data_IF_271988584397
#
_entry.id   IF_271988584397
#
_cell.length_a   1.000
_cell.length_b   1.000
_cell.length_c   1.000
_cell.angle_alpha   90.00
_cell.angle_beta   90.00
_cell.angle_gamma   90.00
#
_symmetry.space_group_name_H-M   'P 1'
#
loop_
_entity.id
_entity.type
_entity.pdbx_description
1 polymer ?
#
# COMPACT_ATOMS: atom_id res chain seq x y z
N UNK A 1 -5.36 -16.21 13.01
CA UNK A 1 -4.06 -14.92 13.51
C UNK A 1 -2.90 -15.15 13.42
N UNK A 2 -2.24 -14.82 12.70
CA UNK A 2 -0.80 -14.69 11.88
C UNK A 2 0.37 -14.65 13.65
N UNK A 3 1.25 -15.26 13.89
CA UNK A 3 2.08 -14.98 14.59
C UNK A 3 2.41 -13.61 14.78
N UNK A 4 2.95 -12.93 13.60
CA UNK A 4 2.95 -11.61 13.44
C UNK A 4 2.55 -10.80 12.37
N UNK A 5 2.04 -9.40 13.10
CA UNK A 5 1.07 -9.00 12.49
C UNK A 5 2.16 -7.26 12.35
N UNK A 6 1.67 -6.92 11.16
CA UNK A 6 1.85 -5.38 10.39
C UNK A 6 0.71 -4.41 11.30
N UNK A 7 1.89 -3.96 11.94
CA UNK A 7 0.63 -2.70 12.55
C UNK A 7 0.50 -1.06 12.38
N UNK A 8 -0.23 -0.83 11.65
CA UNK A 8 -0.19 0.70 11.24
C UNK A 8 -0.80 1.79 12.15
N UNK A 9 0.09 2.30 12.49
CA UNK A 9 -0.39 4.34 12.82
C UNK A 9 -0.97 5.11 12.53
N UNK A 10 -2.36 5.14 12.62
CA UNK A 10 -2.95 6.68 12.11
C UNK A 10 -3.30 7.41 12.94
N UNK A 11 -3.67 8.34 12.46
CA UNK A 11 -3.97 9.98 13.19
C UNK A 11 -5.41 9.40 13.72
N UNK A 12 -5.93 10.59 14.09
CA UNK A 12 -7.54 10.37 14.97
C UNK A 12 -8.37 9.90 13.76
N UNK A 13 -9.05 8.86 14.01
CA UNK A 13 -10.31 8.75 13.61
C UNK A 13 -10.01 8.17 12.17
N UNK A 14 -8.87 7.74 11.83
CA UNK A 14 -8.37 7.06 10.25
C UNK A 14 -8.74 5.96 10.11
N UNK A 15 -8.02 4.83 11.01
CA UNK A 15 -8.01 3.49 10.68
C UNK A 15 -8.86 2.59 10.21
N UNK A 16 -10.18 3.33 10.78
CA UNK A 16 -11.42 2.06 10.03
C UNK A 16 -11.92 2.88 8.72
N UNK A 17 -11.81 3.89 8.15
CA UNK A 17 -11.54 4.39 6.55
C UNK A 17 -10.48 4.11 5.41
N UNK A 18 -9.28 4.20 6.37
CA UNK A 18 -8.31 3.36 5.85
C UNK A 18 -8.49 2.27 5.57
N UNK A 19 -8.84 1.36 6.42
CA UNK A 19 -9.34 -0.12 6.21
C UNK A 19 -10.28 -0.66 5.46
N UNK A 20 -11.13 -0.06 5.30
CA UNK A 20 -12.41 -0.18 4.37
C UNK A 20 -11.46 0.32 3.39
N UNK A 21 -11.18 1.19 2.85
CA UNK A 21 -10.45 1.83 1.35
C UNK A 21 -9.76 0.97 1.00
N UNK A 22 -8.65 0.50 1.66
CA UNK A 22 -7.70 -0.44 1.61
C UNK A 22 -8.51 -2.25 0.76
N UNK A 23 -9.45 -2.40 1.68
CA UNK A 23 -10.14 -3.48 1.20
C UNK A 23 -11.17 -3.02 0.00
N UNK A 24 -10.96 -2.10 -0.44
CA UNK A 24 -11.98 -1.89 -1.85
C UNK A 24 -11.40 -1.58 -2.76
N UNK A 25 -9.65 -0.66 -2.38
CA UNK A 25 -9.17 -0.86 -3.23
C UNK A 25 -8.38 -1.88 -4.29
N UNK A 26 -8.37 -2.89 -3.15
CA UNK A 26 -7.46 -4.19 -3.29
C UNK A 26 -8.48 -5.17 -3.96
N UNK A 27 -9.23 -5.18 -2.56
CA UNK A 27 -10.13 -6.58 -3.61
C UNK A 27 -10.36 -7.85 -3.25
N UNK A 28 -10.66 -8.69 -3.88
CA UNK A 28 -9.98 -10.36 -3.56
C UNK A 28 -10.37 -10.90 -2.24
N UNK A 29 -9.69 -11.81 -2.07
CA UNK A 29 -9.95 -12.02 -0.14
C UNK A 29 -9.51 -11.15 1.06
N UNK A 30 -10.28 -9.85 0.63
CA UNK A 30 -9.94 -8.89 1.66
C UNK A 30 -11.56 -8.74 2.40
N UNK A 31 -10.77 -7.92 3.87
CA UNK A 31 -12.81 -8.18 4.72
C UNK A 31 -11.79 -7.52 6.06
N UNK A 32 -12.60 -6.71 6.58
CA UNK A 32 -12.69 -6.80 8.29
C UNK A 32 -13.02 -7.66 9.33
N UNK A 33 -11.67 -8.08 10.13
CA UNK A 33 -11.63 -8.98 10.96
C UNK A 33 -12.69 -8.66 12.24
N UNK A 34 -12.06 -7.40 12.67
CA UNK A 34 -12.55 -7.44 13.98
C UNK A 34 -12.05 -5.66 13.97
N UNK A 35 -12.75 -5.31 14.95
CA UNK A 35 -13.15 -3.69 15.65
C UNK A 35 -13.21 -3.92 17.07
N UNK A 36 -11.98 -2.84 17.80
CA UNK A 36 -12.11 -3.16 18.73
C UNK A 36 -12.23 -1.32 19.27
N UNK A 37 -12.69 -1.25 20.45
CA UNK A 37 -12.84 0.13 20.77
C UNK A 37 -12.62 0.73 22.02
N UNK A 38 -12.26 2.06 22.11
CA UNK A 38 -11.62 2.31 23.49
C UNK A 38 -12.58 2.64 24.44
N UNK A 39 -11.67 2.04 26.13
CA UNK A 39 -12.77 2.12 26.87
C UNK A 39 -12.66 2.99 27.76
N UNK A 40 -13.88 3.57 28.51
CA UNK A 40 -13.89 4.50 29.60
C UNK A 40 -12.50 4.57 30.55
N UNK A 41 -11.40 3.37 30.53
CA UNK A 41 -10.39 3.43 31.73
C UNK A 41 -9.04 3.44 30.11
N UNK A 42 -9.28 3.86 29.07
CA UNK A 42 -8.09 3.77 28.22
C UNK A 42 -8.21 5.91 27.84
N UNK A 43 -6.94 5.84 27.03
CA UNK A 43 -6.41 7.12 26.58
C UNK A 43 -7.48 8.10 25.96
N UNK A 44 -7.89 7.19 25.27
CA UNK A 44 -8.57 7.69 23.77
C UNK A 44 -10.04 8.21 24.04
N UNK A 45 -11.08 8.43 23.36
CA UNK A 45 -12.46 8.85 23.89
C UNK A 45 -13.32 7.22 23.35
N UNK A 46 -13.78 7.32 25.14
CA UNK A 46 -14.86 5.64 24.54
C UNK A 46 -15.95 5.77 24.52
N UNK A 47 -15.83 4.30 23.20
CA UNK A 47 -16.51 3.89 22.27
C UNK A 47 -16.30 4.22 20.71
N UNK A 48 -15.02 5.20 20.60
CA UNK A 48 -14.68 5.52 19.60
C UNK A 48 -13.31 4.31 19.22
N UNK A 49 -13.40 3.76 17.73
CA UNK A 49 -12.73 3.06 17.27
C UNK A 49 -11.03 3.20 17.83
N UNK A 50 -10.54 2.00 18.36
CA UNK A 50 -9.31 1.63 19.06
C UNK A 50 -8.35 0.99 17.59
N UNK A 51 -8.56 -0.01 17.37
CA UNK A 51 -8.00 -1.01 16.46
C UNK A 51 -8.76 -1.64 15.30
N UNK A 52 -8.36 -1.38 13.99
CA UNK A 52 -9.53 -1.92 13.28
C UNK A 52 -8.40 -3.70 12.80
N UNK A 53 -8.71 -4.78 13.02
CA UNK A 53 -8.15 -5.61 12.39
C UNK A 53 -8.77 -6.29 10.94
N UNK A 54 -7.92 -6.02 9.52
CA UNK A 54 -8.19 -6.30 8.76
C UNK A 54 -7.25 -7.19 7.93
N UNK A 55 -7.79 -7.80 6.83
CA UNK A 55 -7.11 -8.76 5.57
C UNK A 55 -6.92 -7.81 4.42
N UNK A 56 -6.24 -8.02 3.78
CA UNK A 56 -5.97 -7.56 1.90
C UNK A 56 -5.67 -9.24 1.83
N UNK A 57 -6.13 -9.65 0.69
CA UNK A 57 -5.88 -11.11 0.11
C UNK A 57 -4.99 -11.82 0.87
N UNK A 58 -5.62 -12.23 1.88
CA UNK A 58 -5.35 -13.27 2.68
C UNK A 58 -4.55 -12.64 3.69
N UNK A 59 -3.56 -11.36 3.93
CA UNK A 59 -2.68 -11.24 4.49
C UNK A 59 -3.15 -10.17 5.70
N UNK A 60 -3.08 -10.78 7.15
CA UNK A 60 -3.75 -9.67 8.05
C UNK A 60 -3.10 -8.57 8.69
N UNK A 61 -3.64 -7.16 8.78
CA UNK A 61 -2.76 -6.01 9.24
C UNK A 61 -3.76 -5.52 10.39
N UNK A 62 -2.98 -5.04 11.00
CA UNK A 62 -4.10 -3.82 12.09
C UNK A 62 -4.03 -2.41 11.93
N UNK A 63 -4.54 -1.66 12.00
CA UNK A 63 -4.81 -0.41 11.63
C UNK A 63 -5.23 0.27 12.99
N UNK A 64 -4.40 1.10 14.17
CA UNK A 64 -4.71 1.84 15.25
C UNK A 64 -4.92 3.56 15.14
N UNK A 65 -6.03 3.66 16.09
CA UNK A 65 -5.92 5.10 16.14
C UNK A 65 -5.17 5.67 17.24
N UNK A 66 -4.23 5.95 17.35
CA UNK A 66 -3.17 6.36 17.52
C UNK A 66 -2.72 8.11 17.81
N UNK A 67 -3.04 8.90 16.87
CA UNK A 67 -2.99 10.11 16.74
C UNK A 67 -1.64 10.60 16.00
N UNK A 68 -1.41 12.14 15.69
CA UNK A 68 -0.57 12.30 14.57
C UNK A 68 0.59 12.30 14.94
N UNK A 69 1.32 11.35 16.69
CA UNK A 69 2.65 11.87 16.61
C UNK A 69 3.61 10.88 15.93
N UNK A 70 3.33 9.68 15.26
CA UNK A 70 4.27 8.72 14.47
C UNK A 70 3.65 9.03 12.97
N UNK A 71 3.87 9.86 12.31
CA UNK A 71 3.63 9.74 10.50
C UNK A 71 4.47 8.65 9.81
N UNK A 72 3.86 7.66 8.92
CA UNK A 72 4.25 7.04 8.35
C UNK A 72 5.34 7.69 7.14
N UNK A 73 6.52 7.23 6.84
CA UNK A 73 7.34 7.22 5.94
C UNK A 73 7.91 6.01 5.18
N UNK A 74 8.70 6.21 3.65
CA UNK A 74 9.25 5.40 2.75
C UNK A 74 9.78 4.10 3.77
N UNK A 75 10.08 4.14 4.50
CA UNK A 75 10.90 3.27 5.07
C UNK A 75 10.17 1.90 5.49
N UNK A 76 8.63 2.09 5.57
CA UNK A 76 8.14 1.08 5.24
C UNK A 76 6.89 1.38 4.25
N UNK A 77 6.37 0.05 3.74
CA UNK A 77 5.66 0.34 2.52
C UNK A 77 5.22 -1.15 1.97
N UNK A 78 3.88 -1.36 1.75
CA UNK A 78 3.38 -1.88 1.27
C UNK A 78 3.56 -2.41 -0.38
N UNK A 79 3.80 -3.40 -0.40
CA UNK A 79 4.32 -3.90 -1.78
C UNK A 79 3.21 -4.66 -2.45
N UNK A 80 2.41 -4.13 -3.49
CA UNK A 80 1.49 -4.99 -4.49
C UNK A 80 2.15 -5.54 -5.46
N UNK A 81 2.24 -7.05 -6.25
CA UNK A 81 2.27 -7.80 -6.86
C UNK A 81 0.89 -7.87 -8.29
N UNK A 82 0.91 -6.80 -8.85
CA UNK A 82 -0.40 -6.83 -9.99
C UNK A 82 -0.17 -7.87 -10.79
N UNK A 83 -1.47 -8.49 -10.89
CA UNK A 83 -1.39 -9.59 -12.09
C UNK A 83 -1.69 -9.38 -13.66
N UNK A 84 -2.01 -8.03 -13.78
CA UNK A 84 -2.12 -7.18 -15.00
C UNK A 84 -1.34 -5.69 -14.98
N UNK A 85 -1.41 -5.28 -15.91
CA UNK A 85 -0.94 -3.73 -15.84
C UNK A 85 -2.42 -2.85 -15.97
N UNK A 86 -3.30 -3.47 -16.16
CA UNK A 86 -4.86 -2.72 -16.30
C UNK A 86 -4.78 -2.75 -14.51
N UNK A 87 -4.78 -3.52 -13.69
CA UNK A 87 -4.76 -3.66 -12.29
C UNK A 87 -3.80 -2.35 -11.67
N UNK A 88 -3.01 -2.75 -12.05
CA UNK A 88 -1.51 -1.60 -11.60
C UNK A 88 -1.92 -0.21 -11.69
N UNK A 89 -2.71 -0.43 -13.04
CA UNK A 89 -2.88 1.38 -13.25
C UNK A 89 -4.28 1.58 -12.29
N UNK A 90 -5.06 0.95 -12.43
CA UNK A 90 -6.38 1.02 -11.29
C UNK A 90 -5.89 0.88 -9.98
N UNK A 91 -5.22 0.42 -9.17
CA UNK A 91 -4.48 0.48 -8.04
C UNK A 91 -3.49 1.98 -7.87
N UNK A 92 -2.78 2.42 -8.83
CA UNK A 92 -2.27 3.37 -8.84
C UNK A 92 -2.97 4.74 -8.98
N UNK A 93 -4.27 4.64 -9.85
CA UNK A 93 -5.25 5.82 -9.69
C UNK A 93 -5.73 5.95 -8.30
N UNK A 94 -6.13 5.00 -7.63
CA UNK A 94 -7.18 5.19 -6.32
C UNK A 94 -6.26 5.29 -5.61
N UNK A 95 -5.36 4.87 -4.98
CA UNK A 95 -4.18 5.07 -4.28
C UNK A 95 -3.46 6.90 -4.10
N UNK A 96 -3.46 7.43 -5.47
CA UNK A 96 -3.34 8.61 -5.67
C UNK A 96 -4.40 9.67 -5.52
N UNK A 97 -5.57 9.32 -5.41
CA UNK A 97 -6.31 9.86 -5.22
C UNK A 97 -6.68 10.72 -4.10
N UNK A 98 -7.30 11.65 -4.20
CA UNK A 98 -8.06 12.42 -2.95
C UNK A 98 -6.94 12.86 -1.83
N UNK A 99 -6.06 12.93 -2.02
CA UNK A 99 -4.57 13.41 -1.39
C UNK A 99 -3.72 12.68 -1.15
N UNK A 100 -3.42 11.90 -2.00
CA UNK A 100 -2.38 10.68 -2.66
C UNK A 100 -1.21 11.55 -3.24
N UNK A 101 -0.20 10.82 -3.10
CA UNK A 101 0.72 11.78 -3.55
C UNK A 101 1.87 10.05 -4.80
N UNK A 102 1.84 10.55 -5.99
CA UNK A 102 2.90 9.67 -6.47
C UNK A 102 4.31 10.41 -6.61
N UNK A 103 5.12 8.98 -6.53
CA UNK A 103 6.57 9.16 -6.12
C UNK A 103 7.06 8.19 -7.51
N UNK A 104 8.36 7.70 -7.98
CA UNK A 104 9.04 7.10 -8.68
C UNK A 104 9.07 6.00 -8.64
N UNK A 105 9.46 5.48 -9.73
CA UNK A 105 9.46 3.89 -9.60
C UNK A 105 8.97 2.68 -8.90
N UNK A 106 7.28 3.18 -9.64
CA UNK A 106 6.09 2.58 -8.39
C UNK A 106 5.78 2.74 -7.46
N UNK A 107 6.53 3.75 -6.89
CA UNK A 107 6.02 4.13 -5.55
C UNK A 107 5.28 5.35 -5.28
N UNK A 108 4.45 5.18 -4.05
CA UNK A 108 3.45 6.64 -4.16
C UNK A 108 3.26 6.74 -2.80
N UNK A 109 2.26 7.52 -2.27
CA UNK A 109 1.91 7.66 -0.73
C UNK A 109 0.23 7.87 -0.76
N UNK A 110 -0.24 7.12 -0.03
CA UNK A 110 -1.88 7.20 -0.12
C UNK A 110 -2.36 8.59 0.75
N UNK A 111 -3.33 8.81 0.61
CA UNK A 111 -4.25 10.15 1.59
C UNK A 111 -3.83 9.91 3.15
N UNK A 112 -3.74 8.57 3.59
CA UNK A 112 -3.10 8.24 4.87
C UNK A 112 -1.99 8.81 4.93
N UNK A 113 -0.82 9.04 3.74
CA UNK A 113 0.54 9.03 4.58
C UNK A 113 1.32 7.29 3.75
N UNK A 114 0.53 6.27 3.81
CA UNK A 114 1.19 5.01 3.81
C UNK A 114 1.65 5.02 2.43
N UNK A 115 2.84 4.67 2.33
CA UNK A 115 3.96 4.15 1.03
C UNK A 115 3.38 2.85 0.54
N UNK A 116 3.27 2.86 -0.23
CA UNK A 116 3.05 1.93 -1.60
C UNK A 116 3.86 1.56 -3.02
N UNK A 117 3.80 0.05 -3.16
CA UNK A 117 5.00 0.10 -4.32
C UNK A 117 4.11 -0.81 -5.36
N UNK A 118 3.62 -0.32 -5.97
CA UNK A 118 2.83 -0.89 -7.63
C UNK A 118 3.93 -1.53 -8.30
N UNK A 119 3.79 -3.29 -8.19
CA UNK A 119 4.82 -3.68 -8.81
C UNK A 119 3.90 -4.68 -10.10
N UNK A 120 4.15 -4.09 -11.43
CA UNK A 120 3.74 -4.63 -12.18
C UNK A 120 3.95 -6.01 -13.03
N UNK A 121 3.23 -7.08 -13.33
CA UNK A 121 3.60 -8.26 -13.79
C UNK A 121 5.13 -8.94 -14.51
N UNK A 122 6.05 -9.00 -14.39
CA UNK A 122 7.26 -9.07 -14.52
C UNK A 122 8.42 -7.98 -14.54
N UNK A 123 8.08 -7.14 -14.25
CA UNK A 123 8.92 -5.83 -13.67
C UNK A 123 10.19 -6.32 -12.88
N UNK A 124 10.55 -7.34 -11.87
CA UNK A 124 11.72 -8.27 -11.42
C UNK A 124 12.51 -8.54 -13.15
N UNK A 125 11.90 -9.44 -13.87
CA UNK A 125 12.33 -10.03 -14.81
C UNK A 125 12.92 -8.87 -15.76
N UNK A 126 12.17 -8.24 -15.98
CA UNK A 126 13.21 -6.82 -16.83
C UNK A 126 14.09 -6.52 -16.28
N UNK A 127 14.12 -5.81 -15.13
CA UNK A 127 15.50 -5.76 -14.38
C UNK A 127 16.24 -6.18 -13.94
N UNK A 128 16.36 -7.71 -14.17
CA UNK A 128 17.30 -8.62 -13.96
C UNK A 128 17.69 -9.61 -14.96
N UNK A 129 17.13 -9.19 -16.20
CA UNK A 129 17.85 -9.87 -17.27
C UNK A 129 19.17 -9.99 -16.92
N UNK A 130 18.79 -11.90 -18.00
CA UNK A 130 20.61 -12.22 -17.94
C UNK A 130 21.30 -11.41 -18.81
N UNK A 131 20.75 -10.53 -20.18
CA UNK A 131 21.20 -9.72 -20.87
C UNK A 131 21.57 -8.56 -19.74
N UNK A 132 22.67 -8.11 -19.53
CA UNK A 132 23.22 -6.88 -18.40
C UNK A 132 22.76 -5.64 -19.69
N UNK A 133 23.13 -5.55 -20.65
CA UNK A 133 22.62 -4.39 -21.61
C UNK A 133 20.79 -4.00 -21.38
N UNK A 134 20.20 -5.68 -21.60
CA UNK A 134 18.90 -5.10 -21.59
C UNK A 134 18.43 -4.78 -20.05
N UNK A 135 18.64 -4.83 -19.24
CA UNK A 135 18.77 -4.96 -17.51
C UNK A 135 18.79 -3.53 -17.41
N UNK A 136 19.95 -3.06 -18.20
CA UNK A 136 20.69 -1.82 -17.64
C UNK A 136 19.61 -0.23 -18.44
N UNK A 137 18.99 -0.56 -19.68
CA UNK A 137 18.24 -0.05 -20.43
C UNK A 137 16.74 -0.08 -19.89
N UNK A 138 16.25 -0.53 -19.20
CA UNK A 138 15.03 -1.16 -18.48
C UNK A 138 15.07 -0.46 -17.01
N UNK A 139 16.06 -0.51 -16.55
CA UNK A 139 16.26 0.49 -14.97
C UNK A 139 16.43 1.98 -15.60
N UNK A 140 17.01 1.85 -16.69
CA UNK A 140 17.19 3.42 -17.05
C UNK A 140 15.94 4.06 -17.19
N UNK A 141 15.18 3.32 -17.80
CA UNK A 141 13.48 3.75 -18.32
C UNK A 141 12.78 3.83 -16.93
N UNK A 142 13.14 2.70 -16.09
CA UNK A 142 12.29 2.93 -14.70
C UNK A 142 12.93 3.98 -14.10
N UNK A 143 13.75 4.72 -13.69
CA UNK A 143 14.43 5.87 -13.65
C UNK A 143 13.41 7.13 -13.82
N UNK A 144 13.22 7.30 -15.02
CA UNK A 144 12.01 7.90 -15.45
C UNK A 144 11.09 7.78 -15.62
N UNK A 145 10.11 6.99 -14.70
CA UNK A 145 8.70 6.36 -14.67
C UNK A 145 8.57 7.15 -13.34
N UNK A 146 7.32 7.37 -12.96
CA UNK A 146 6.43 7.44 -11.40
C UNK A 146 5.43 6.27 -11.37
N UNK A 147 4.79 6.39 -12.65
CA UNK A 147 3.94 5.10 -12.68
C UNK A 147 4.47 4.04 -13.96
N UNK A 148 4.68 2.69 -13.74
CA UNK A 148 5.41 1.36 -14.32
C UNK A 148 4.35 1.14 -15.55
N UNK A 149 4.88 1.55 -16.64
CA UNK A 149 4.62 0.94 -18.17
C UNK A 149 5.33 -0.31 -18.41
N UNK A 150 4.58 -1.64 -18.31
CA UNK A 150 5.85 -2.89 -17.64
C UNK A 150 5.62 -3.18 -19.39
N UNK A 151 5.03 -2.51 -20.78
CA UNK A 151 5.93 -3.01 -22.05
C UNK A 151 6.71 -1.97 -22.23
N UNK A 152 6.76 -1.04 -21.69
CA UNK A 152 7.95 0.86 -22.06
C UNK A 152 8.98 -0.27 -21.40
N UNK A 153 9.05 -1.11 -20.33
CA UNK A 153 10.10 -1.59 -19.51
C UNK A 153 10.42 -2.54 -20.92
N UNK A 154 9.81 -3.21 -20.87
CA UNK A 154 10.42 -4.61 -21.91
C UNK A 154 10.75 -4.58 -23.03
N UNK A 155 10.83 -3.13 -23.75
CA UNK A 155 11.16 -3.06 -25.32
C UNK A 155 12.34 -1.78 -25.10
N UNK A 156 12.65 -1.63 -23.64
CA UNK A 156 13.93 -0.25 -23.46
C UNK A 156 15.48 -1.46 -24.18
#
# INVERSE_FOLDING_TARGET
MQKVTTFLWFDHNQAEEAADHYISVVGGDSRVLDVTRWTPSSPGEAGAVMTVRFQLEGTEYIAFNGGPEFPFSEAVSLSVECASQEEADRLWDELTADGGQESQCGWLKDRFGVSWQIVPPGLGDALTDPDPEKAARAMKAMLGMKRLDIEALRNA
#
